data_IF_931574154820
#
_entry.id   IF_931574154820
#
_cell.length_a   1.000
_cell.length_b   1.000
_cell.length_c   1.000
_cell.angle_alpha   90.00
_cell.angle_beta   90.00
_cell.angle_gamma   90.00
#
_symmetry.space_group_name_H-M   'P 1'
#
loop_
_entity.id
_entity.type
_entity.pdbx_description
1 polymer ?
#
# COMPACT_ATOMS: atom_id res chain seq x y z
N UNK A 1 -3.63 27.78 51.03
CA UNK A 1 -2.48 26.98 49.83
C UNK A 1 -3.77 26.56 48.80
N UNK A 2 -3.96 27.00 47.37
CA UNK A 2 -4.62 26.86 46.33
C UNK A 2 -3.48 25.28 45.48
N UNK A 3 -4.55 24.53 45.39
CA UNK A 3 -3.85 23.79 44.44
C UNK A 3 -4.40 23.59 42.93
N UNK A 4 -3.61 24.30 41.95
CA UNK A 4 -3.87 24.55 40.87
C UNK A 4 -3.54 22.91 40.50
N UNK A 5 -4.66 22.36 39.67
CA UNK A 5 -5.19 21.05 39.18
C UNK A 5 -4.30 21.64 37.75
N UNK A 6 -3.42 21.83 37.06
CA UNK A 6 -3.20 21.57 35.89
C UNK A 6 -3.76 20.28 35.45
N UNK A 7 -5.20 20.81 34.58
CA UNK A 7 -5.76 19.50 33.70
C UNK A 7 -4.88 19.48 32.40
N UNK A 8 -3.71 18.40 32.50
CA UNK A 8 -3.48 18.11 30.92
C UNK A 8 -3.93 17.49 30.00
N UNK A 9 -5.05 18.27 29.11
CA UNK A 9 -5.80 17.76 28.28
C UNK A 9 -5.06 17.60 27.19
N UNK A 10 -4.52 16.19 27.46
CA UNK A 10 -4.20 15.07 26.44
C UNK A 10 -5.06 14.66 25.11
N UNK A 11 -5.11 15.99 24.04
CA UNK A 11 -5.77 15.39 22.73
C UNK A 11 -5.14 14.33 22.25
N UNK A 12 -5.78 13.05 22.43
CA UNK A 12 -5.43 12.44 21.90
C UNK A 12 -6.12 12.31 20.08
N UNK A 13 -5.06 12.82 19.46
CA UNK A 13 -5.47 12.74 18.18
C UNK A 13 -5.48 11.29 17.41
N UNK A 14 -6.98 11.34 16.58
CA UNK A 14 -6.72 9.98 16.45
C UNK A 14 -5.76 9.99 14.96
N UNK A 15 -5.17 8.54 15.55
CA UNK A 15 -4.00 8.02 14.12
C UNK A 15 -4.66 7.11 13.54
N UNK A 16 -4.85 7.33 12.33
CA UNK A 16 -5.52 7.07 10.92
C UNK A 16 -5.11 6.02 10.55
N UNK A 17 -5.41 4.70 10.65
CA UNK A 17 -4.57 3.51 10.91
C UNK A 17 -3.94 3.26 9.24
N UNK A 18 -3.27 3.39 9.33
CA UNK A 18 -2.08 3.22 7.92
C UNK A 18 -1.79 0.95 8.10
N UNK A 19 -2.65 0.71 7.58
CA UNK A 19 -2.31 -0.59 7.26
C UNK A 19 -1.33 -1.25 6.87
N UNK A 20 -0.28 -0.46 6.20
CA UNK A 20 1.15 -0.58 5.69
C UNK A 20 1.76 0.36 6.33
N UNK A 21 1.68 0.89 7.88
CA UNK A 21 2.81 1.98 8.24
C UNK A 21 3.95 1.92 8.45
N UNK A 22 4.44 0.53 8.23
CA UNK A 22 5.65 -0.31 8.43
C UNK A 22 6.54 -0.48 7.29
N UNK A 23 5.82 -0.36 6.04
CA UNK A 23 6.30 -0.15 4.66
C UNK A 23 6.66 1.32 4.38
N UNK A 24 8.14 1.13 3.67
CA UNK A 24 8.41 2.65 3.15
C UNK A 24 7.74 2.59 1.27
N UNK A 25 6.82 3.32 1.02
CA UNK A 25 6.42 3.30 -0.13
C UNK A 25 7.83 3.98 -1.35
N UNK A 26 8.61 4.16 -0.70
CA UNK A 26 9.81 4.83 -1.99
C UNK A 26 10.38 3.59 -2.35
N UNK A 27 11.14 2.46 -1.08
CA UNK A 27 11.31 1.28 -1.70
C UNK A 27 10.64 0.08 -2.18
N UNK A 28 8.98 0.09 -1.94
CA UNK A 28 8.31 -0.36 -2.67
C UNK A 28 8.33 0.07 -4.19
N UNK A 29 7.99 1.67 -4.50
CA UNK A 29 8.22 1.80 -5.78
C UNK A 29 9.35 1.53 -6.69
N UNK A 30 10.55 1.02 -5.94
CA UNK A 30 11.74 0.98 -6.78
C UNK A 30 11.46 -1.13 -6.67
N UNK A 31 11.03 -1.54 -5.94
CA UNK A 31 11.00 -3.12 -5.71
C UNK A 31 9.91 -3.56 -6.65
N UNK A 32 8.47 -2.66 -7.05
CA UNK A 32 7.50 -2.65 -7.93
C UNK A 32 7.80 -2.49 -9.48
N UNK A 33 8.58 -1.47 -9.78
CA UNK A 33 9.37 -1.05 -10.98
C UNK A 33 10.15 -2.14 -11.68
N UNK A 34 11.15 -2.84 -10.70
CA UNK A 34 12.57 -3.55 -10.66
C UNK A 34 11.66 -5.04 -11.12
N UNK A 35 10.51 -5.51 -10.62
CA UNK A 35 10.01 -6.76 -10.90
C UNK A 35 8.64 -6.70 -12.47
N UNK A 36 9.14 -5.58 -12.81
CA UNK A 36 8.37 -4.82 -13.92
C UNK A 36 7.16 -5.88 -13.96
N UNK A 37 6.52 -5.46 -13.18
CA UNK A 37 5.32 -5.65 -12.66
C UNK A 37 3.98 -5.24 -13.39
N UNK A 38 4.32 -4.10 -14.04
CA UNK A 38 3.35 -3.24 -15.05
C UNK A 38 3.26 -3.69 -16.32
N UNK A 39 4.32 -4.75 -16.91
CA UNK A 39 4.11 -5.05 -18.01
C UNK A 39 2.95 -6.08 -18.58
N UNK A 40 2.53 -6.40 -17.76
CA UNK A 40 1.36 -7.25 -18.02
C UNK A 40 0.35 -6.52 -17.78
N UNK A 41 0.37 -5.33 -17.03
CA UNK A 41 -0.95 -4.70 -17.22
C UNK A 41 -1.07 -3.42 -18.23
N UNK A 42 0.17 -3.07 -18.82
CA UNK A 42 0.14 -2.42 -20.12
C UNK A 42 -0.32 -2.83 -21.38
N UNK A 43 -0.64 -4.59 -21.33
CA UNK A 43 -1.22 -5.31 -22.53
C UNK A 43 -3.14 -5.41 -22.06
N UNK A 44 -3.60 -5.08 -21.13
CA UNK A 44 -4.38 -5.03 -20.35
C UNK A 44 -5.57 -3.78 -20.72
N UNK A 45 -4.80 -2.47 -20.16
CA UNK A 45 -5.19 -1.36 -19.91
C UNK A 45 -4.29 -0.09 -20.65
N UNK A 46 -3.33 -1.03 -21.44
CA UNK A 46 -2.44 0.18 -22.48
C UNK A 46 -1.80 1.57 -21.60
N UNK A 47 -1.42 2.22 -22.25
CA UNK A 47 -0.27 3.34 -21.55
C UNK A 47 0.93 2.72 -20.84
N UNK A 48 0.89 3.00 -19.75
CA UNK A 48 2.04 2.67 -18.46
C UNK A 48 1.57 1.50 -17.30
N UNK A 49 0.75 0.54 -17.62
CA UNK A 49 -0.24 -0.27 -17.18
C UNK A 49 -0.94 0.37 -15.61
N UNK A 50 -0.76 1.72 -15.59
CA UNK A 50 -1.33 2.33 -14.03
C UNK A 50 -2.64 2.23 -13.72
N UNK A 51 -3.36 2.68 -14.99
CA UNK A 51 -5.03 2.85 -15.04
C UNK A 51 -5.49 0.81 -14.38
N UNK A 52 -4.56 0.12 -14.06
CA UNK A 52 -5.31 -1.18 -13.65
C UNK A 52 -5.82 -0.71 -12.15
N UNK A 53 -4.66 0.18 -11.48
CA UNK A 53 -4.90 0.18 -10.02
C UNK A 53 -6.25 1.09 -10.04
N UNK A 54 -6.99 2.40 -10.86
CA UNK A 54 -7.97 2.96 -10.48
C UNK A 54 -9.05 2.71 -11.27
N UNK A 55 -8.88 1.69 -11.96
CA UNK A 55 -10.49 1.32 -12.48
C UNK A 55 -11.64 0.75 -12.25
N UNK A 56 -12.91 1.23 -12.08
CA UNK A 56 -14.16 1.50 -11.36
C UNK A 56 -14.55 0.03 -10.87
N UNK A 57 -13.61 -0.92 -11.72
CA UNK A 57 -14.46 -3.02 -11.21
C UNK A 57 -13.16 -3.57 -10.79
N UNK A 58 -12.64 -2.62 -10.04
CA UNK A 58 -11.40 -2.87 -8.94
C UNK A 58 -12.01 -4.47 -8.26
N UNK A 59 -11.08 -5.57 -8.14
CA UNK A 59 -11.63 -6.38 -7.23
C UNK A 59 -10.87 -6.31 -6.25
N UNK A 60 -10.21 -5.44 -5.48
CA UNK A 60 -9.53 -5.26 -4.60
C UNK A 60 -10.48 -4.22 -3.90
N UNK A 61 -10.80 -4.60 -2.79
CA UNK A 61 -12.37 -3.98 -1.95
C UNK A 61 -11.16 -3.91 -0.71
N UNK A 62 -10.09 -3.91 -0.27
CA UNK A 62 -9.50 -4.04 1.03
C UNK A 62 -7.88 -4.02 1.19
N UNK A 63 -7.50 -3.98 2.31
CA UNK A 63 -5.78 -3.38 2.29
C UNK A 63 -5.62 -5.46 2.36
N UNK A 64 -6.02 -6.30 2.79
CA UNK A 64 -5.53 -7.49 2.75
C UNK A 64 -5.87 -8.62 1.47
N UNK A 65 -6.88 -7.79 0.92
CA UNK A 65 -6.88 -8.12 -0.51
C UNK A 65 -5.80 -7.73 -1.37
N UNK A 66 -5.40 -6.21 -1.40
CA UNK A 66 -4.44 -6.21 -2.03
C UNK A 66 -2.92 -7.23 -1.56
N UNK A 67 -3.03 -7.27 -0.34
CA UNK A 67 -1.67 -8.08 0.01
C UNK A 67 -1.63 -9.19 -0.86
N UNK A 68 -2.63 -10.12 -0.62
CA UNK A 68 -2.83 -11.03 -1.54
C UNK A 68 -2.70 -11.05 -3.02
N UNK A 69 -3.38 -10.06 -3.69
CA UNK A 69 -3.09 -9.98 -5.04
C UNK A 69 -1.53 -9.87 -5.04
N UNK A 70 -1.22 -8.91 -4.51
CA UNK A 70 0.86 -8.57 -4.55
C UNK A 70 1.36 -10.29 -4.59
N UNK A 71 0.93 -11.12 -3.45
CA UNK A 71 1.31 -12.57 -3.57
C UNK A 71 1.46 -13.29 -4.68
N UNK A 72 -0.14 -12.99 -5.28
CA UNK A 72 -0.31 -13.42 -6.53
C UNK A 72 0.56 -13.35 -8.10
N UNK A 73 0.55 -12.07 -8.06
CA UNK A 73 1.79 -11.43 -8.73
C UNK A 73 3.09 -11.65 -9.01
N UNK A 74 3.48 -12.02 -7.72
CA UNK A 74 4.77 -12.71 -7.70
C UNK A 74 5.00 -13.84 -8.22
N UNK A 75 4.05 -14.88 -8.22
CA UNK A 75 3.59 -15.69 -8.59
C UNK A 75 3.99 -16.26 -10.42
N UNK A 76 3.06 -14.50 -10.72
CA UNK A 76 2.81 -14.79 -12.16
C UNK A 76 4.39 -14.45 -12.74
N UNK A 77 5.19 -12.98 -11.72
CA UNK A 77 6.13 -12.93 -12.50
C UNK A 77 7.64 -13.34 -12.34
N UNK A 78 7.24 -14.90 -11.66
CA UNK A 78 8.85 -15.45 -10.77
C UNK A 78 9.25 -14.69 -9.65
N UNK A 79 8.88 -13.58 -9.09
CA UNK A 79 9.35 -12.88 -8.41
C UNK A 79 9.13 -13.48 -6.81
N UNK A 80 10.11 -13.40 -5.93
CA UNK A 80 10.39 -13.73 -4.45
C UNK A 80 10.63 -12.27 -3.33
N UNK A 81 9.94 -11.87 -3.09
CA UNK A 81 10.03 -10.62 -2.33
C UNK A 81 9.71 -11.33 -0.80
N UNK A 82 10.91 -10.67 0.11
CA UNK A 82 10.07 -11.21 1.51
C UNK A 82 9.00 -10.42 1.99
N UNK A 83 8.42 -10.80 3.24
CA UNK A 83 7.29 -9.98 3.77
C UNK A 83 7.52 -8.58 4.02
N UNK A 84 8.49 -8.58 4.30
CA UNK A 84 8.84 -6.73 4.79
C UNK A 84 8.72 -6.03 3.28
N UNK A 85 9.17 -6.91 2.21
CA UNK A 85 9.59 -6.01 1.09
C UNK A 85 8.05 -6.27 0.04
N UNK A 86 7.12 -7.21 0.72
CA UNK A 86 5.71 -7.08 0.08
C UNK A 86 4.64 -5.79 0.96
N UNK A 87 5.36 -5.79 1.98
CA UNK A 87 4.78 -4.82 2.88
C UNK A 87 5.26 -2.94 2.03
N UNK A 88 6.50 -3.19 1.93
CA UNK A 88 6.96 -1.84 1.09
C UNK A 88 6.13 -1.88 -0.21
N UNK A 89 6.01 -2.66 -0.91
CA UNK A 89 4.77 -2.48 -2.18
C UNK A 89 3.87 -2.55 -2.18
N UNK A 90 3.11 -3.10 -1.16
CA UNK A 90 2.00 -2.38 -1.12
C UNK A 90 1.57 -1.01 0.13
N UNK A 91 2.33 -0.53 0.20
CA UNK A 91 2.53 0.71 0.74
C UNK A 91 2.38 1.79 -0.35
N UNK A 92 3.77 1.49 -1.02
CA UNK A 92 3.87 2.23 -2.15
C UNK A 92 1.85 2.24 -3.07
N UNK A 93 1.65 0.97 -3.37
CA UNK A 93 0.27 0.66 -3.81
C UNK A 93 -0.93 1.66 -3.34
N UNK A 94 -0.59 1.46 -1.79
CA UNK A 94 -1.74 1.94 -1.00
C UNK A 94 -1.74 3.89 -0.94
N UNK A 95 -0.78 4.21 -0.87
CA UNK A 95 -0.57 5.86 -0.77
C UNK A 95 -0.61 6.08 -2.23
N UNK A 96 -0.45 5.55 -3.37
CA UNK A 96 -0.55 6.22 -4.77
C UNK A 96 -1.84 6.05 -5.06
N UNK A 97 -2.84 4.96 -4.35
CA UNK A 97 -3.97 4.42 -5.97
C UNK A 97 -4.72 3.97 -5.17
N UNK A 98 -5.05 3.15 -3.53
CA UNK A 98 -5.99 2.88 -3.07
C UNK A 98 -6.56 3.51 -1.93
N UNK A 99 -5.84 3.94 -0.87
CA UNK A 99 -5.76 5.12 0.29
C UNK A 99 -6.53 4.09 0.53
N UNK A 100 -6.57 2.88 1.00
CA UNK A 100 -7.22 2.11 2.11
C UNK A 100 -6.64 2.39 3.95
N UNK A 101 -7.59 2.87 4.65
CA UNK A 101 -7.51 2.91 5.78
C UNK A 101 -6.77 1.89 6.94
#
# INVERSE_FOLDING_TARGET
>A
MRLLLLFLMIFAMPVLADPFAQGDPKTGKQLFDGAHCNSCHVKIVGGDGSAIFTRPNSIIPDATALLNRIRFCETQTGTRWTAAEETHVAAFLNQTYYHFP
#
